data_IF_267639674892
#
_entry.id   IF_267639674892
#
_cell.length_a   1.000
_cell.length_b   1.000
_cell.length_c   1.000
_cell.angle_alpha   90.00
_cell.angle_beta   90.00
_cell.angle_gamma   90.00
#
_symmetry.space_group_name_H-M   'P 1'
#
loop_
_entity.id
_entity.type
_entity.pdbx_description
1 polymer ?
#
# COMPACT_ATOMS: atom_id res chain seq x y z
N UNK A 1 -11.03 -0.13 9.21
CA UNK A 1 -10.10 -0.58 8.25
C UNK A 1 -11.32 -1.48 7.54
N UNK A 2 -11.73 -1.75 7.82
CA UNK A 2 -12.87 -2.77 7.37
C UNK A 2 -13.81 -2.47 5.81
N UNK A 3 -13.35 -3.40 4.85
CA UNK A 3 -13.65 -2.63 3.29
C UNK A 3 -12.64 -1.87 2.17
N UNK A 4 -11.54 -1.20 3.00
CA UNK A 4 -10.70 -0.11 2.16
C UNK A 4 -9.48 -1.51 1.60
N UNK A 5 -9.80 -1.33 0.10
CA UNK A 5 -8.86 -2.23 -0.58
C UNK A 5 -7.58 -1.18 -1.17
N UNK A 6 -6.60 -1.48 -1.88
CA UNK A 6 -5.72 -0.81 -2.28
C UNK A 6 -4.98 -1.58 -3.63
N UNK A 7 -4.19 -1.21 -4.66
CA UNK A 7 -3.91 -1.74 -5.57
C UNK A 7 -2.47 -0.71 -6.03
N UNK A 8 -1.59 -1.44 -7.01
CA UNK A 8 -1.09 -0.14 -7.52
C UNK A 8 -1.20 0.61 -8.71
N UNK A 9 -1.16 1.87 -8.52
CA UNK A 9 -1.30 2.47 -9.17
C UNK A 9 -0.60 1.99 -10.91
N UNK A 10 -1.18 2.53 -12.38
CA UNK A 10 0.19 2.25 -13.39
C UNK A 10 0.96 3.09 -13.27
N UNK A 11 2.00 3.06 -12.17
CA UNK A 11 3.68 3.48 -12.78
C UNK A 11 4.61 3.46 -13.60
N UNK A 12 4.96 3.64 -14.33
CA UNK A 12 5.78 3.83 -15.66
C UNK A 12 6.72 2.78 -15.11
N UNK A 13 7.57 3.25 -14.54
CA UNK A 13 8.42 2.32 -14.17
C UNK A 13 9.11 2.63 -12.33
N UNK A 14 9.84 1.08 -11.43
CA UNK A 14 10.31 1.11 -10.23
C UNK A 14 11.44 0.69 -9.89
N UNK A 15 12.32 2.06 -9.61
CA UNK A 15 13.86 1.27 -9.55
C UNK A 15 14.08 1.10 -8.14
N UNK A 16 14.79 0.14 -7.77
CA UNK A 16 15.06 -0.38 -6.33
C UNK A 16 16.21 -0.65 -6.44
N UNK A 17 17.54 0.21 -5.33
CA UNK A 17 18.45 0.30 -4.91
C UNK A 17 18.63 0.39 -3.17
N UNK A 18 19.30 -1.34 -3.02
CA UNK A 18 19.30 -1.33 -1.62
C UNK A 18 17.65 -1.18 -0.80
N UNK A 19 17.90 -0.58 0.36
CA UNK A 19 16.29 -0.28 1.26
C UNK A 19 15.56 1.14 0.30
N UNK A 20 16.06 1.27 -0.74
CA UNK A 20 15.77 2.71 -1.01
C UNK A 20 14.94 2.68 -2.36
N UNK A 21 13.76 2.69 -2.86
CA UNK A 21 12.81 2.94 -3.79
C UNK A 21 12.71 3.81 -4.38
N UNK A 22 12.78 4.11 -5.58
CA UNK A 22 11.72 5.57 -6.65
C UNK A 22 11.02 5.10 -7.49
N UNK A 23 9.84 5.81 -7.78
CA UNK A 23 9.01 4.98 -8.87
C UNK A 23 8.60 6.28 -9.93
N UNK A 24 8.38 6.25 -10.96
CA UNK A 24 7.69 7.32 -11.85
C UNK A 24 6.48 7.19 -11.84
N UNK A 25 5.77 8.17 -11.71
CA UNK A 25 4.23 8.68 -11.64
C UNK A 25 4.29 9.65 -12.90
N UNK A 26 3.54 9.02 -14.13
CA UNK A 26 3.69 10.46 -15.17
C UNK A 26 5.23 10.70 -15.27
N UNK A 27 5.10 12.01 -15.27
CA UNK A 27 6.29 12.98 -15.30
C UNK A 27 7.05 13.35 -13.69
N UNK A 28 6.73 12.65 -12.53
CA UNK A 28 7.26 12.78 -11.33
C UNK A 28 7.90 11.77 -10.82
N UNK A 29 9.21 11.57 -10.59
CA UNK A 29 9.82 10.82 -9.74
C UNK A 29 9.02 10.91 -7.92
N UNK A 30 9.02 10.30 -7.48
CA UNK A 30 9.01 10.00 -5.77
C UNK A 30 9.88 8.95 -5.65
N UNK A 31 10.51 9.44 -4.52
CA UNK A 31 11.04 8.74 -3.75
C UNK A 31 10.33 7.93 -2.34
N UNK A 32 10.83 6.56 -2.11
CA UNK A 32 9.55 6.03 -1.63
C UNK A 32 10.72 5.73 -0.04
N UNK A 33 9.75 5.81 1.26
CA UNK A 33 10.94 5.18 2.02
C UNK A 33 10.74 3.64 2.41
N UNK A 34 11.46 2.94 2.98
CA UNK A 34 11.49 1.18 3.46
C UNK A 34 10.38 1.00 3.69
N UNK A 35 9.15 1.61 4.09
CA UNK A 35 7.70 1.68 4.74
C UNK A 35 7.16 1.24 3.21
N UNK A 36 6.86 2.32 2.82
CA UNK A 36 6.37 2.57 0.95
C UNK A 36 7.14 1.69 0.19
N UNK A 37 7.58 1.13 0.37
CA UNK A 37 8.26 0.28 -0.63
C UNK A 37 7.89 -1.30 -0.01
N UNK A 38 8.06 -1.41 1.20
CA UNK A 38 7.16 -2.61 1.62
C UNK A 38 5.84 -2.91 0.98
N UNK A 39 5.41 -1.66 0.97
CA UNK A 39 3.48 -1.82 0.88
C UNK A 39 3.41 -1.87 -0.71
N UNK A 40 4.40 -1.43 -1.60
CA UNK A 40 4.39 -2.21 -3.22
C UNK A 40 4.86 -3.57 -3.31
N UNK A 41 5.85 -4.10 -2.61
CA UNK A 41 6.03 -5.11 -2.34
C UNK A 41 5.26 -5.88 -2.00
N UNK A 42 4.40 -5.96 -1.19
CA UNK A 42 3.30 -6.65 -0.53
C UNK A 42 2.30 -6.78 -1.57
N UNK A 43 1.88 -5.92 -1.58
CA UNK A 43 0.96 -5.26 -2.96
C UNK A 43 1.32 -6.37 -4.57
N UNK A 44 2.14 -6.40 -4.69
CA UNK A 44 3.36 -6.92 -5.87
C UNK A 44 3.00 -8.60 -5.77
N UNK A 45 3.14 -9.00 -4.61
CA UNK A 45 3.19 -10.36 -3.96
C UNK A 45 1.66 -11.00 -4.00
N UNK A 46 0.96 -10.16 -3.66
CA UNK A 46 -0.93 -10.57 -2.95
C UNK A 46 -1.05 -10.46 -4.35
N UNK A 47 -0.52 -9.53 -5.32
CA UNK A 47 -1.32 -9.72 -6.63
C UNK A 47 -1.67 -10.80 -7.74
N UNK A 48 -3.29 -10.87 -7.35
CA UNK A 48 -4.06 -12.36 -8.39
C UNK A 48 -4.45 -11.90 -9.85
N UNK A 49 -4.63 -12.72 -10.31
CA UNK A 49 -5.04 -12.03 -11.75
C UNK A 49 -6.21 -11.41 -11.72
N UNK A 50 -7.65 -11.32 -10.73
CA UNK A 50 -8.66 -10.79 -10.90
C UNK A 50 -8.34 -9.22 -10.31
N UNK A 51 -7.90 -8.27 -11.23
CA UNK A 51 -7.93 -6.92 -11.33
C UNK A 51 -6.74 -6.47 -10.17
N UNK A 52 -5.97 -6.87 -9.70
CA UNK A 52 -5.39 -6.44 -8.56
C UNK A 52 -5.47 -5.80 -7.32
N UNK A 53 -6.32 -5.82 -6.61
CA UNK A 53 -7.16 -5.39 -5.61
C UNK A 53 -6.73 -6.22 -4.36
N UNK A 54 -5.93 -5.38 -3.67
CA UNK A 54 -5.79 -6.55 -2.25
C UNK A 54 -6.53 -5.55 -0.83
N UNK A 55 -6.93 -6.27 -0.03
CA UNK A 55 -7.34 -5.75 0.96
C UNK A 55 -6.45 -5.26 1.92
N UNK A 56 -6.70 -3.58 2.55
CA UNK A 56 -5.89 -3.23 3.40
C UNK A 56 -5.46 -3.84 4.94
N UNK A 57 -6.54 -4.56 5.40
CA UNK A 57 -5.59 -5.78 6.22
C UNK A 57 -4.48 -6.68 6.03
N UNK A 58 -4.32 -7.10 5.04
CA UNK A 58 -3.20 -7.83 4.22
C UNK A 58 -2.39 -6.94 3.91
N UNK A 59 -2.39 -6.20 3.36
CA UNK A 59 -1.22 -4.97 3.67
C UNK A 59 -0.99 -4.91 5.17
N UNK A 60 -1.75 -4.64 5.85
CA UNK A 60 -1.22 -4.41 7.69
C UNK A 60 -0.46 -5.55 8.13
N UNK A 61 -0.87 -7.02 7.82
CA UNK A 61 -0.44 -7.95 8.13
C UNK A 61 0.84 -8.47 8.00
N UNK A 62 1.21 -7.88 6.56
CA UNK A 62 2.53 -7.78 5.99
C UNK A 62 3.36 -7.22 6.62
N UNK A 63 3.08 -5.69 6.52
CA UNK A 63 3.87 -4.78 7.36
C UNK A 63 3.95 -5.11 8.71
N UNK A 64 3.03 -5.31 9.36
CA UNK A 64 3.72 -6.42 11.11
C UNK A 64 4.63 -7.10 10.72
N UNK A 65 4.07 -8.17 9.97
CA UNK A 65 5.50 -9.49 9.77
C UNK A 65 6.82 -8.94 9.61
N UNK A 66 6.82 -7.96 8.84
CA UNK A 66 7.96 -7.02 8.28
C UNK A 66 8.99 -6.47 8.97
N UNK A 67 8.33 -5.12 9.80
CA UNK A 67 9.04 -4.58 10.78
C UNK A 67 8.34 -4.38 12.44
N UNK A 68 7.32 -5.49 12.51
CA UNK A 68 7.09 -5.61 13.66
C UNK A 68 5.78 -4.86 13.74
N UNK A 69 4.90 -4.83 15.24
CA UNK A 69 3.88 -3.83 15.96
C UNK A 69 4.53 -2.65 16.17
N UNK A 70 4.17 -1.59 15.61
CA UNK A 70 4.64 -0.07 15.97
C UNK A 70 4.13 -0.15 17.47
N UNK A 71 5.12 0.27 18.32
CA UNK A 71 4.84 0.45 20.15
C UNK A 71 4.25 1.59 20.02
N UNK A 72 2.77 2.14 20.80
CA UNK A 72 2.19 2.89 21.18
C UNK A 72 1.24 3.62 19.71
N UNK A 73 1.19 3.06 18.97
CA UNK A 73 0.29 3.40 17.91
C UNK A 73 -0.55 2.40 17.14
N UNK A 74 -1.57 3.37 16.77
CA UNK A 74 -2.26 2.31 16.18
C UNK A 74 -2.37 1.80 14.92
N UNK A 75 -1.56 0.75 14.65
CA UNK A 75 -1.34 -0.35 13.15
C UNK A 75 -2.08 0.35 12.37
N UNK A 76 -3.56 0.19 12.23
CA UNK A 76 -4.47 0.30 11.57
C UNK A 76 -4.46 1.74 11.13
N UNK A 77 -4.41 2.55 11.91
CA UNK A 77 -4.50 4.23 11.54
C UNK A 77 -3.08 4.41 10.62
N UNK A 78 -2.33 3.82 11.67
CA UNK A 78 -0.72 4.26 10.74
C UNK A 78 -0.78 3.66 9.10
N UNK A 79 -1.40 2.34 8.77
CA UNK A 79 -1.47 2.16 7.98
C UNK A 79 -2.03 2.35 7.14
N UNK A 80 -3.05 3.01 7.19
CA UNK A 80 -4.17 3.66 6.35
C UNK A 80 -3.19 5.09 6.13
N UNK A 81 -2.71 5.88 7.22
CA UNK A 81 -2.05 7.18 6.85
C UNK A 81 -1.29 6.71 5.65
N UNK A 82 -0.21 6.12 5.76
CA UNK A 82 0.59 5.32 4.91
C UNK A 82 0.07 5.56 3.45
N UNK A 83 -1.09 4.85 3.07
CA UNK A 83 -1.93 4.22 2.00
C UNK A 83 -2.33 5.75 1.63
N UNK A 84 -3.11 6.18 2.33
CA UNK A 84 -3.62 7.98 2.43
C UNK A 84 -2.40 9.00 1.48
N UNK A 85 -0.92 8.80 2.28
CA UNK A 85 0.06 9.53 1.24
C UNK A 85 0.36 8.82 0.39
N UNK A 86 0.53 7.49 -0.47
CA UNK A 86 0.80 6.89 -0.72
C UNK A 86 -0.38 7.04 -2.33
N UNK A 87 -1.98 7.39 -1.88
CA UNK A 87 -2.33 7.47 -2.83
C UNK A 87 -2.42 8.73 -3.50
N UNK A 88 -2.34 10.12 -2.31
CA UNK A 88 -1.78 11.09 -2.50
C UNK A 88 -1.26 11.64 -3.57
N UNK A 89 0.14 11.05 -3.36
CA UNK A 89 1.20 10.87 -4.72
C UNK A 89 1.47 9.75 -5.95
N UNK A 90 -0.45 9.03 -5.76
CA UNK A 90 -0.94 8.60 -6.86
C UNK A 90 0.20 7.88 -7.35
N UNK A 91 0.82 6.89 -6.32
CA UNK A 91 1.75 6.06 -6.73
C UNK A 91 0.46 4.34 -6.27
N UNK A 92 -0.24 4.24 -5.05
CA UNK A 92 -1.32 3.57 -5.08
C UNK A 92 -2.56 4.13 -5.95
N UNK A 93 -3.76 3.03 -5.69
CA UNK A 93 -4.74 3.45 -5.59
C UNK A 93 -5.56 2.91 -4.55
N UNK A 94 -6.61 3.52 -3.59
CA UNK A 94 -7.51 3.22 -2.68
C UNK A 94 -8.92 3.09 -3.33
N UNK A 95 -9.58 2.09 -3.02
CA UNK A 95 -11.20 1.80 -3.22
C UNK A 95 -11.55 1.74 -1.51
N UNK A 96 -12.67 2.26 -1.12
CA UNK A 96 -13.63 1.99 0.14
C UNK A 96 -14.58 1.26 -0.34
N UNK A 97 -15.10 -0.27 -0.32
CA UNK A 97 -16.35 -0.96 -0.47
C UNK A 97 -17.29 -0.71 0.97
N UNK A 98 -18.24 -0.03 0.83
CA UNK A 98 -19.40 -0.46 1.86
C UNK A 98 -19.49 -1.86 2.26
N UNK A 99 -19.21 -2.01 3.40
CA UNK A 99 -19.14 -3.43 4.05
C UNK A 99 -20.78 -4.15 3.66
N UNK A 100 -21.48 -5.59 3.86
CA UNK A 100 -22.35 -6.11 3.59
C UNK A 100 -23.35 -5.47 4.02
N UNK A 101 -24.02 -4.81 3.73
CA UNK A 101 -25.64 -4.12 4.46
C UNK A 101 -25.84 -5.15 5.27
N UNK A 102 -25.82 -5.42 6.82
CA UNK A 102 -26.66 -5.89 7.82
C UNK A 102 -27.89 -6.01 7.70
N UNK A 103 -28.05 -7.28 6.54
CA UNK A 103 -29.82 -7.83 6.37
C UNK A 103 -30.38 -7.89 7.43
#
# INVERSE_FOLDING_TARGET
>A
MSGLRVRRAPVADWYVEGEDSAVMVGATVVVLSALATAVLEILDAERTAEDGWVAATVVTAGLVERFGEPEGLDVHATTAGVLADLAEQRVVETEQRPGPAAG
#
